data_IF_128855152087
#
_entry.id   IF_128855152087
#
_cell.length_a   1.000
_cell.length_b   1.000
_cell.length_c   1.000
_cell.angle_alpha   90.00
_cell.angle_beta   90.00
_cell.angle_gamma   90.00
#
_symmetry.space_group_name_H-M   'P 1'
#
loop_
_entity.id
_entity.type
_entity.pdbx_description
1 polymer ?
#
# COMPACT_ATOMS: atom_id res chain seq x y z
N UNK A 1 69.09 17.79 -7.38
CA UNK A 1 68.51 16.28 -7.04
C UNK A 1 67.43 15.89 -7.18
N UNK A 2 67.14 15.41 -8.49
CA UNK A 2 65.40 14.78 -8.87
C UNK A 2 65.18 13.62 -8.15
N UNK A 3 64.39 13.94 -6.59
CA UNK A 3 63.71 12.56 -6.00
C UNK A 3 63.07 12.02 -7.07
N UNK A 4 63.61 10.93 -7.27
CA UNK A 4 62.72 9.67 -8.05
C UNK A 4 61.89 8.58 -7.05
N UNK A 5 60.58 9.52 -6.74
CA UNK A 5 59.15 8.78 -6.35
C UNK A 5 59.22 7.22 -6.98
N UNK A 6 60.10 6.16 -6.25
CA UNK A 6 59.29 5.17 -6.41
C UNK A 6 57.87 4.82 -6.64
N UNK A 7 57.93 4.34 -7.65
CA UNK A 7 56.45 3.83 -8.32
C UNK A 7 55.05 3.12 -7.44
N UNK A 8 55.89 2.27 -6.95
CA UNK A 8 55.13 2.29 -5.63
C UNK A 8 54.51 3.01 -4.62
N UNK A 9 55.29 4.23 -4.49
CA UNK A 9 54.52 5.30 -3.51
C UNK A 9 53.45 5.83 -4.20
N UNK A 10 53.62 5.61 -5.41
CA UNK A 10 52.24 6.29 -6.13
C UNK A 10 50.87 5.44 -6.28
N UNK A 11 51.03 4.22 -6.37
CA UNK A 11 50.49 3.22 -6.39
C UNK A 11 49.52 3.10 -4.79
N UNK A 12 50.54 3.16 -4.11
CA UNK A 12 49.28 3.80 -2.28
C UNK A 12 48.73 4.90 -2.39
N UNK A 13 49.80 5.82 -2.96
CA UNK A 13 48.89 7.19 -2.64
C UNK A 13 47.32 7.23 -3.78
N UNK A 14 47.79 6.59 -4.85
CA UNK A 14 46.04 6.38 -5.44
C UNK A 14 45.01 5.38 -4.93
N UNK A 15 45.67 4.12 -4.21
CA UNK A 15 44.90 3.81 -3.50
C UNK A 15 44.54 4.61 -1.88
N UNK A 16 45.21 5.18 -1.26
CA UNK A 16 44.72 6.15 -0.38
C UNK A 16 44.02 7.38 -0.21
N UNK A 17 44.15 8.10 -2.00
CA UNK A 17 43.00 8.45 -2.24
C UNK A 17 41.77 8.38 -2.66
N UNK A 18 41.62 6.89 -2.99
CA UNK A 18 40.68 6.14 -2.85
C UNK A 18 39.61 6.14 -1.75
N UNK A 19 40.44 5.67 -0.51
CA UNK A 19 39.95 5.08 0.40
C UNK A 19 39.45 6.46 1.01
N UNK A 20 40.16 7.43 1.25
CA UNK A 20 40.07 9.03 1.81
C UNK A 20 38.93 9.11 1.26
N UNK A 21 38.25 9.16 -0.04
CA UNK A 21 37.20 9.43 -0.77
C UNK A 21 35.82 8.89 -0.38
N UNK A 22 35.81 7.96 -0.07
CA UNK A 22 34.76 6.63 0.23
C UNK A 22 34.47 6.95 2.27
N UNK A 23 35.79 7.06 2.51
CA UNK A 23 35.42 7.53 4.06
C UNK A 23 35.10 8.59 4.14
N UNK A 24 35.67 9.87 4.06
CA UNK A 24 34.85 11.21 3.52
C UNK A 24 33.49 11.37 3.75
N UNK A 25 32.64 10.60 2.22
CA UNK A 25 31.04 10.52 2.11
C UNK A 25 30.96 10.04 2.95
N UNK A 26 31.13 8.67 3.59
CA UNK A 26 30.24 8.25 5.41
C UNK A 26 30.59 8.97 5.96
N UNK A 27 31.76 9.35 6.63
CA UNK A 27 31.44 10.48 7.75
C UNK A 27 31.09 11.53 7.68
N UNK A 28 30.93 12.32 6.30
CA UNK A 28 29.86 13.41 6.38
C UNK A 28 28.67 12.93 6.39
N UNK A 29 28.12 11.80 5.73
CA UNK A 29 26.86 11.24 5.68
C UNK A 29 25.78 10.78 7.40
N UNK A 30 27.46 10.16 8.25
CA UNK A 30 27.11 9.51 9.41
C UNK A 30 26.59 11.09 9.87
N UNK A 31 27.62 12.26 10.13
CA UNK A 31 26.90 13.04 10.87
C UNK A 31 25.49 13.66 10.37
N UNK A 32 25.31 14.15 9.16
CA UNK A 32 23.90 14.45 8.65
C UNK A 32 22.50 13.21 8.81
N UNK A 33 22.98 12.02 9.09
CA UNK A 33 21.65 11.25 9.78
C UNK A 33 21.13 10.83 8.09
N UNK A 34 21.58 11.01 7.17
CA UNK A 34 21.65 10.15 5.53
C UNK A 34 21.96 8.82 5.19
N UNK A 35 22.15 8.17 5.95
CA UNK A 35 22.92 6.94 5.43
C UNK A 35 21.71 6.08 4.60
N UNK A 36 21.02 6.46 4.09
CA UNK A 36 19.78 5.69 3.12
C UNK A 36 19.84 6.14 1.83
N UNK A 37 19.92 7.04 1.45
CA UNK A 37 19.55 7.84 0.43
C UNK A 37 20.59 8.20 -0.62
N UNK A 38 21.60 7.60 -1.37
CA UNK A 38 22.34 8.28 -2.06
C UNK A 38 22.03 8.73 -3.73
N UNK A 39 22.38 10.00 -3.59
CA UNK A 39 21.41 10.78 -5.26
C UNK A 39 22.82 10.00 -6.42
N UNK A 40 22.81 10.66 -7.03
CA UNK A 40 23.17 10.05 -8.09
C UNK A 40 25.04 10.32 -8.37
N UNK A 41 24.96 11.81 -8.21
CA UNK A 41 26.50 12.23 -7.65
C UNK A 41 27.40 11.50 -6.42
N UNK A 42 26.55 10.83 -5.45
CA UNK A 42 27.22 10.61 -4.03
C UNK A 42 27.50 8.77 -4.98
N UNK A 43 26.51 8.34 -5.89
CA UNK A 43 26.50 6.41 -6.22
C UNK A 43 27.98 6.71 -7.19
N UNK A 44 28.12 7.64 -8.30
CA UNK A 44 29.07 7.84 -8.67
C UNK A 44 30.37 8.09 -8.18
N UNK A 45 30.62 8.67 -6.75
CA UNK A 45 31.70 8.86 -6.20
C UNK A 45 32.22 7.89 -5.81
N UNK A 46 31.25 7.12 -4.60
CA UNK A 46 31.43 5.83 -4.13
C UNK A 46 31.99 4.76 -5.15
N UNK A 47 31.30 4.89 -6.73
CA UNK A 47 31.88 3.40 -7.46
C UNK A 47 33.58 4.14 -8.14
N UNK A 48 33.87 5.81 -8.13
CA UNK A 48 35.02 5.98 -8.22
C UNK A 48 36.11 5.84 -7.33
N UNK A 49 35.58 5.64 -6.61
CA UNK A 49 36.45 5.71 -5.18
C UNK A 49 36.76 4.21 -5.12
N UNK A 50 35.83 3.50 -5.05
CA UNK A 50 36.19 1.75 -5.50
C UNK A 50 36.58 1.35 -6.66
N UNK A 51 37.05 2.01 -7.70
CA UNK A 51 37.25 1.78 -8.68
C UNK A 51 39.08 2.19 -8.82
N UNK A 52 39.33 3.32 -7.65
CA UNK A 52 40.61 3.71 -7.75
C UNK A 52 41.19 3.00 -6.61
N UNK A 53 41.08 2.81 -5.58
CA UNK A 53 41.46 1.45 -4.77
C UNK A 53 41.92 0.27 -5.38
N UNK A 54 41.07 -0.10 -6.03
CA UNK A 54 41.26 -1.15 -6.99
C UNK A 54 42.56 -1.30 -8.25
N UNK A 55 42.44 -0.24 -8.62
CA UNK A 55 43.31 -0.07 -9.43
C UNK A 55 44.97 0.13 -8.68
N UNK A 56 44.66 0.69 -7.87
CA UNK A 56 45.70 1.18 -6.84
C UNK A 56 46.59 -0.33 -6.79
N UNK A 57 45.61 -0.86 -6.04
CA UNK A 57 46.19 -2.45 -5.18
C UNK A 57 46.59 -3.43 -6.21
N UNK A 58 45.92 -3.55 -7.77
CA UNK A 58 46.18 -4.22 -8.62
C UNK A 58 47.58 -3.47 -8.78
N UNK A 59 47.82 -2.55 -9.22
CA UNK A 59 49.09 -1.88 -10.11
C UNK A 59 50.01 -2.02 -8.81
N UNK A 60 49.68 -2.12 -7.63
CA UNK A 60 50.73 -2.36 -6.40
C UNK A 60 51.23 -3.97 -6.64
N UNK A 61 50.16 -4.89 -7.09
CA UNK A 61 50.67 -6.26 -6.99
C UNK A 61 51.41 -6.30 -8.09
N UNK A 62 51.00 -6.03 -9.33
CA UNK A 62 51.36 -6.54 -10.17
C UNK A 62 53.43 -5.65 -10.73
N UNK A 63 53.43 -4.60 -10.18
CA UNK A 63 54.69 -4.37 -10.27
C UNK A 63 55.80 -4.77 -9.07
N UNK A 64 54.63 -5.45 -8.14
CA UNK A 64 55.67 -5.96 -7.04
C UNK A 64 56.10 -7.70 -7.67
N UNK A 65 55.09 -8.18 -8.55
CA UNK A 65 55.57 -9.44 -8.92
C UNK A 65 56.29 -9.55 -9.92
N UNK A 66 56.22 -8.28 -10.54
CA UNK A 66 57.37 -7.96 -11.77
C UNK A 66 58.64 -7.82 -11.24
N UNK A 67 58.82 -7.09 -10.01
CA UNK A 67 60.71 -7.21 -8.90
C UNK A 67 60.45 -8.61 -8.84
N UNK A 68 59.61 -9.79 -8.20
CA UNK A 68 59.58 -11.15 -8.00
C UNK A 68 60.12 -12.11 -9.24
N UNK A 69 59.51 -11.72 -10.56
CA UNK A 69 60.15 -12.54 -11.58
C UNK A 69 61.64 -12.23 -12.19
N UNK A 70 62.00 -11.05 -11.86
CA UNK A 70 63.60 -10.77 -11.69
C UNK A 70 64.06 -10.69 -11.00
N UNK A 71 64.22 -11.12 -9.56
CA UNK A 71 64.95 -11.67 -8.84
C UNK A 71 64.84 -13.53 -8.22
N UNK A 72 64.07 -13.99 -8.97
CA UNK A 72 63.72 -15.63 -8.53
C UNK A 72 62.55 -15.25 -7.22
N UNK A 73 61.95 -16.10 -7.35
CA UNK A 73 60.33 -16.16 -6.40
C UNK A 73 61.01 -16.71 -4.84
N UNK A 74 62.34 -17.41 -5.26
CA UNK A 74 62.89 -18.01 -3.72
C UNK A 74 63.62 -16.95 -2.84
N UNK A 75 64.13 -15.90 -3.36
CA UNK A 75 65.29 -15.49 -3.05
C UNK A 75 64.97 -14.18 -1.98
N UNK A 76 63.61 -13.82 -1.89
CA UNK A 76 62.88 -12.55 -1.15
C UNK A 76 62.78 -12.99 0.15
N UNK A 77 63.36 -12.04 1.10
CA UNK A 77 63.07 -12.29 2.61
C UNK A 77 61.60 -11.84 2.73
N UNK A 78 60.50 -12.47 2.26
CA UNK A 78 59.08 -11.70 2.32
C UNK A 78 59.22 -11.25 4.07
N UNK A 79 58.95 -9.63 3.76
CA UNK A 79 59.11 -8.80 4.97
C UNK A 79 57.69 -9.56 5.69
N UNK A 80 57.92 -10.08 6.93
CA UNK A 80 56.60 -11.05 6.60
C UNK A 80 55.59 -9.91 7.16
N UNK A 81 55.33 -8.55 7.98
CA UNK A 81 55.13 -7.22 7.81
C UNK A 81 54.18 -7.19 6.16
N UNK A 82 55.03 -7.05 5.19
CA UNK A 82 54.27 -7.00 4.22
C UNK A 82 53.30 -7.73 3.28
N UNK A 83 53.50 -9.40 3.77
CA UNK A 83 52.56 -9.99 3.62
C UNK A 83 51.35 -9.86 5.05
N UNK A 84 51.52 -9.71 5.71
CA UNK A 84 50.21 -9.98 6.82
C UNK A 84 49.79 -8.00 6.40
N UNK A 85 50.91 -6.88 5.59
CA UNK A 85 49.97 -5.59 5.20
C UNK A 85 48.82 -6.06 4.03
N UNK A 86 48.89 -6.95 3.24
CA UNK A 86 48.16 -7.37 2.19
C UNK A 86 46.83 -8.18 2.94
N UNK A 87 47.36 -8.98 3.17
CA UNK A 87 46.18 -9.88 4.07
C UNK A 87 45.31 -8.90 4.80
N UNK A 88 45.86 -8.16 5.50
CA UNK A 88 44.96 -7.14 6.44
C UNK A 88 44.03 -6.46 5.27
N UNK A 89 44.53 -5.76 4.47
CA UNK A 89 43.65 -4.99 3.51
C UNK A 89 43.08 -5.69 2.96
N UNK A 90 42.93 -6.66 2.07
CA UNK A 90 42.29 -8.00 1.67
C UNK A 90 41.17 -8.31 2.60
N UNK A 91 41.32 -8.30 3.96
CA UNK A 91 40.53 -8.78 4.99
C UNK A 91 39.67 -7.73 4.96
N UNK A 92 40.37 -6.35 5.16
CA UNK A 92 39.52 -5.28 5.11
C UNK A 92 38.34 -4.91 4.01
N UNK A 93 38.81 -4.67 3.02
CA UNK A 93 37.60 -4.94 1.76
C UNK A 93 37.02 -5.86 1.88
N UNK A 94 37.40 -6.99 2.36
CA UNK A 94 35.96 -8.14 2.20
C UNK A 94 35.08 -8.24 3.29
N UNK A 95 35.73 -7.59 4.37
CA UNK A 95 34.62 -6.91 5.31
C UNK A 95 33.99 -5.74 5.68
N UNK A 96 34.84 -4.98 4.77
CA UNK A 96 33.40 -3.53 4.32
C UNK A 96 32.80 -4.00 2.86
N UNK A 97 32.75 -5.09 2.39
CA UNK A 97 32.34 -5.13 1.45
C UNK A 97 31.07 -6.18 1.96
N UNK A 98 31.32 -7.50 2.85
CA UNK A 98 30.31 -7.86 3.85
C UNK A 98 29.80 -7.01 4.58
N UNK A 99 29.81 -6.32 4.78
CA UNK A 99 28.90 -4.71 5.97
C UNK A 99 28.13 -4.31 4.93
N UNK A 100 28.51 -3.92 4.09
CA UNK A 100 28.10 -3.25 2.77
C UNK A 100 27.27 -3.83 2.14
N UNK A 101 27.07 -5.05 1.70
CA UNK A 101 26.22 -5.59 1.82
C UNK A 101 25.24 -6.28 2.44
N UNK A 102 25.77 -6.54 3.55
CA UNK A 102 24.91 -7.15 4.59
C UNK A 102 23.89 -5.74 4.90
N UNK A 103 24.51 -4.34 5.04
CA UNK A 103 23.65 -3.28 5.07
C UNK A 103 22.77 -2.73 3.74
N UNK A 104 23.21 -3.01 3.02
CA UNK A 104 21.88 -3.27 1.17
C UNK A 104 21.09 -4.14 1.56
N UNK A 105 21.38 -5.20 1.70
CA UNK A 105 21.05 -6.97 1.83
C UNK A 105 20.04 -6.49 3.23
N UNK A 106 19.94 -6.04 4.14
CA UNK A 106 19.14 -5.46 5.55
C UNK A 106 18.93 -4.10 6.02
N UNK A 107 19.63 -3.33 5.04
CA UNK A 107 18.77 -2.20 5.71
C UNK A 107 17.16 -2.05 4.99
N UNK A 108 16.57 -1.70 5.99
CA UNK A 108 15.12 -1.63 5.34
C UNK A 108 15.71 -0.22 4.60
N UNK A 109 15.97 -0.36 3.34
CA UNK A 109 15.56 0.41 2.37
C UNK A 109 14.58 1.52 2.81
N UNK A 110 14.97 3.08 3.33
CA UNK A 110 13.58 3.79 3.45
C UNK A 110 13.09 4.36 2.22
N UNK A 111 12.72 3.43 1.14
CA UNK A 111 11.87 3.58 0.42
C UNK A 111 10.48 4.16 1.63
N UNK A 112 10.52 5.20 1.27
CA UNK A 112 8.72 5.72 1.43
C UNK A 112 7.71 4.51 1.19
N UNK A 113 7.68 3.57 1.79
CA UNK A 113 7.08 2.44 1.81
C UNK A 113 5.65 3.20 1.39
N UNK A 114 4.85 2.90 0.56
CA UNK A 114 3.25 3.17 -0.32
C UNK A 114 2.40 2.41 0.79
N UNK A 115 2.80 3.28 1.90
CA UNK A 115 2.04 2.38 3.10
C UNK A 115 0.79 2.82 2.85
N UNK A 116 -0.26 2.24 2.74
CA UNK A 116 -1.91 2.30 2.51
C UNK A 116 -1.99 2.30 4.03
N UNK A 117 -3.15 3.44 4.11
CA UNK A 117 -3.42 3.52 5.23
C UNK A 117 -4.96 4.43 5.56
N UNK A 118 -5.89 4.84 6.23
CA UNK A 118 -6.97 5.24 6.62
C UNK A 118 -7.11 6.28 7.24
N UNK A 119 -7.98 7.16 6.81
CA UNK A 119 -7.98 8.44 7.12
C UNK A 119 -9.52 9.11 7.28
N UNK A 120 -10.15 9.53 8.10
CA UNK A 120 -11.42 10.39 8.69
C UNK A 120 -11.53 11.64 8.03
N UNK A 121 -12.93 11.92 7.22
CA UNK A 121 -13.04 13.46 6.83
C UNK A 121 -14.38 13.16 7.11
N UNK A 122 -14.80 14.75 7.57
CA UNK A 122 -16.01 15.55 8.41
C UNK A 122 -16.63 16.15 7.10
N UNK A 123 -17.63 16.28 7.62
CA UNK A 123 -18.73 16.69 6.25
C UNK A 123 -19.72 17.69 6.93
N UNK A 124 -19.50 18.47 6.51
CA UNK A 124 -20.63 19.56 7.70
C UNK A 124 -21.78 20.19 7.01
N UNK A 125 -21.77 19.41 5.94
CA UNK A 125 -22.72 19.95 4.52
C UNK A 125 -23.91 18.51 4.85
N UNK A 126 -25.40 18.86 4.89
CA UNK A 126 -26.34 18.22 5.05
C UNK A 126 -26.26 16.83 3.72
N UNK A 127 -25.60 17.54 2.45
CA UNK A 127 -25.03 16.91 1.09
C UNK A 127 -23.72 15.66 1.25
N UNK A 128 -24.26 14.59 1.04
CA UNK A 128 -22.23 13.19 1.47
C UNK A 128 -21.55 13.46 0.50
N UNK A 129 -21.00 14.93 -0.48
CA UNK A 129 -19.99 15.22 -1.12
C UNK A 129 -19.39 16.03 -0.96
N UNK A 130 -19.19 16.61 0.16
CA UNK A 130 -17.90 17.75 0.47
C UNK A 130 -17.66 17.84 1.96
N UNK A 131 -16.42 16.98 1.52
CA UNK A 131 -15.58 16.34 3.46
C UNK A 131 -14.69 17.21 3.29
N UNK A 132 -14.35 18.23 4.34
CA UNK A 132 -13.39 19.04 4.37
C UNK A 132 -12.69 18.37 5.45
N UNK A 133 -10.82 18.50 5.73
CA UNK A 133 -10.45 18.45 6.57
C UNK A 133 -10.21 19.56 7.13
N UNK A 134 -10.83 19.55 8.21
CA UNK A 134 -10.89 20.77 9.78
C UNK A 134 -10.61 20.65 10.93
N UNK A 135 -10.59 18.94 11.49
CA UNK A 135 -10.63 18.73 13.04
C UNK A 135 -9.91 17.37 13.09
N UNK A 136 -9.57 16.46 12.10
CA UNK A 136 -9.47 15.24 12.32
C UNK A 136 -7.71 14.54 12.30
N UNK A 137 -6.68 14.64 13.18
CA UNK A 137 -5.34 13.76 12.47
C UNK A 137 -5.34 12.78 11.88
N UNK A 138 -5.11 12.82 10.54
CA UNK A 138 -4.73 11.40 9.36
C UNK A 138 -3.09 11.43 9.13
N UNK A 139 -2.86 9.97 9.04
CA UNK A 139 -4.20 8.75 8.94
C UNK A 139 -4.36 8.27 10.26
N UNK A 140 -6.10 7.80 10.95
CA UNK A 140 -6.26 7.28 12.01
C UNK A 140 -5.84 6.01 12.18
N UNK A 141 -5.54 5.01 11.06
CA UNK A 141 -4.97 3.69 10.85
C UNK A 141 -3.98 3.91 10.15
N UNK A 142 -2.95 3.06 10.60
CA UNK A 142 -1.90 2.43 9.53
C UNK A 142 -1.27 0.66 9.77
N UNK A 143 -0.82 0.61 9.22
CA UNK A 143 -0.44 -1.31 9.20
C UNK A 143 0.32 -1.43 10.87
N UNK A 144 1.09 -0.70 11.10
CA UNK A 144 1.73 -0.58 12.90
C UNK A 144 0.62 -0.90 13.90
N UNK A 145 -0.59 -0.32 13.66
CA UNK A 145 -1.69 -0.36 14.39
C UNK A 145 -1.99 -2.24 14.56
N UNK A 146 -1.94 -2.98 13.63
CA UNK A 146 -2.35 -4.33 13.28
C UNK A 146 -0.98 -5.14 14.59
N UNK A 147 -2.06 -5.50 15.64
CA UNK A 147 -1.08 -6.22 16.44
C UNK A 147 -1.45 -8.19 16.91
N UNK A 148 -2.09 -8.26 15.98
CA UNK A 148 -2.14 -9.64 16.22
C UNK A 148 -1.66 -10.53 14.95
N UNK A 149 -1.42 -10.02 13.69
CA UNK A 149 -0.69 -10.31 12.67
C UNK A 149 -0.02 -9.41 12.12
N UNK A 150 1.16 -9.73 11.34
CA UNK A 150 1.81 -8.73 10.82
C UNK A 150 1.60 -7.84 9.77
N UNK A 151 0.94 -7.11 9.64
CA UNK A 151 0.16 -6.18 8.49
C UNK A 151 1.30 -5.21 7.86
N UNK A 152 1.42 -5.56 6.24
CA UNK A 152 1.83 -4.38 5.81
C UNK A 152 1.35 -2.97 5.23
N UNK A 153 -0.16 -3.34 4.69
CA UNK A 153 -0.88 -2.10 4.54
C UNK A 153 -2.50 -2.01 5.39
N UNK A 154 -3.36 -1.53 5.62
CA UNK A 154 -4.66 -1.27 5.55
C UNK A 154 -5.29 -0.47 4.41
N UNK A 155 -6.51 -1.11 4.14
CA UNK A 155 -7.33 -0.71 2.71
C UNK A 155 -8.94 -0.57 3.05
N UNK A 156 -9.61 0.08 2.62
CA UNK A 156 -11.24 -0.43 1.93
C UNK A 156 -11.83 -0.30 3.00
N UNK A 157 -11.76 0.79 4.35
CA UNK A 157 -12.70 0.70 5.27
C UNK A 157 -14.01 0.73 4.93
N UNK A 158 -15.39 -0.03 5.76
CA UNK A 158 -16.17 0.30 5.80
C UNK A 158 -17.01 1.13 7.32
N UNK A 159 -17.74 1.64 7.13
CA UNK A 159 -18.55 2.08 8.85
C UNK A 159 -19.89 1.65 9.15
N UNK A 160 -19.76 1.39 10.13
CA UNK A 160 -21.03 0.99 10.98
C UNK A 160 -21.48 1.71 12.04
N UNK A 161 -22.18 2.42 11.96
CA UNK A 161 -22.68 2.52 13.59
C UNK A 161 -23.61 1.82 14.70
N UNK A 162 -24.04 1.15 15.31
CA UNK A 162 -24.75 0.88 16.13
C UNK A 162 -24.73 0.92 17.63
N UNK A 163 -25.87 1.96 17.93
CA UNK A 163 -25.88 2.69 18.98
C UNK A 163 -24.83 3.71 18.87
N UNK A 164 -24.09 3.70 20.41
CA UNK A 164 -23.20 4.84 20.15
C UNK A 164 -21.75 4.85 19.73
N UNK A 165 -21.58 3.48 19.14
CA UNK A 165 -20.57 3.26 18.95
C UNK A 165 -20.78 3.25 17.57
N UNK A 166 -19.09 3.33 17.03
CA UNK A 166 -18.61 3.39 15.62
C UNK A 166 -17.62 2.39 15.38
N UNK A 167 -18.15 1.39 14.34
CA UNK A 167 -17.07 0.49 13.57
C UNK A 167 -16.81 0.36 12.19
N UNK A 168 -15.02 0.26 12.02
CA UNK A 168 -14.77 0.42 10.58
C UNK A 168 -13.97 -1.37 10.85
N UNK A 169 -14.82 -1.44 9.48
CA UNK A 169 -13.97 -3.08 9.01
C UNK A 169 -13.43 -2.95 7.56
N UNK A 170 -12.30 -3.16 7.69
CA UNK A 170 -10.95 -3.08 6.65
C UNK A 170 -10.43 -4.30 6.19
N UNK A 171 -9.20 -4.00 4.64
CA UNK A 171 -8.90 -4.95 4.42
C UNK A 171 -7.19 -4.96 5.34
N UNK A 172 -6.80 -6.36 6.11
CA UNK A 172 -5.74 -6.12 6.61
C UNK A 172 -4.56 -6.82 5.64
N UNK A 173 -3.38 -6.25 5.27
CA UNK A 173 -2.46 -7.08 4.17
C UNK A 173 -1.76 -7.82 4.97
N UNK A 174 -1.65 -9.15 5.41
CA UNK A 174 -0.76 -9.84 6.30
C UNK A 174 -0.07 -10.38 5.63
N UNK A 175 1.15 -10.42 5.97
CA UNK A 175 2.64 -10.62 5.53
C UNK A 175 3.33 -11.79 5.76
N UNK A 176 2.60 -12.10 7.19
CA UNK A 176 2.11 -13.91 7.05
C UNK A 176 1.89 -15.34 6.34
N UNK A 177 0.59 -14.38 5.34
CA UNK A 177 -0.15 -15.56 4.64
C UNK A 177 0.16 -14.77 2.82
N UNK A 178 0.43 -13.43 3.37
CA UNK A 178 0.69 -13.21 1.28
C UNK A 178 -0.72 -12.87 1.18
N UNK A 179 -2.27 -12.37 2.00
CA UNK A 179 -3.16 -12.43 1.51
C UNK A 179 -3.89 -11.48 2.67
N UNK A 180 -4.77 -11.25 2.11
CA UNK A 180 -5.33 -9.89 2.93
C UNK A 180 -6.50 -10.34 3.86
N UNK A 181 -6.59 -10.32 4.84
CA UNK A 181 -7.76 -10.77 6.40
C UNK A 181 -8.64 -9.96 6.10
N UNK A 182 -9.82 -9.70 6.86
CA UNK A 182 -10.52 -8.44 7.42
C UNK A 182 -10.32 -8.04 8.72
N UNK A 183 -10.13 -6.88 8.86
CA UNK A 183 -9.84 -6.24 10.49
C UNK A 183 -10.82 -5.37 11.29
N UNK A 184 -11.02 -5.28 12.28
CA UNK A 184 -12.23 -3.95 12.83
C UNK A 184 -10.75 -3.18 13.56
N UNK A 185 -11.75 -1.99 13.61
CA UNK A 185 -11.18 -0.87 14.98
C UNK A 185 -12.71 -0.05 14.88
N UNK A 186 -12.38 0.45 16.17
CA UNK A 186 -13.66 0.80 17.13
C UNK A 186 -13.80 2.07 17.44
N UNK A 187 -14.51 2.91 17.80
CA UNK A 187 -14.19 4.61 17.98
C UNK A 187 -15.45 4.95 18.80
N UNK A 188 -15.72 5.44 19.62
CA UNK A 188 -16.87 6.01 20.67
C UNK A 188 -17.23 7.79 19.56
N UNK A 189 -16.47 8.44 19.17
CA UNK A 189 -16.77 10.15 18.51
C UNK A 189 -17.06 9.66 17.05
N UNK A 190 -16.24 8.59 16.62
CA UNK A 190 -16.12 8.40 15.10
C UNK A 190 -14.82 9.16 14.16
N UNK A 191 -13.92 9.64 15.15
CA UNK A 191 -12.83 10.16 15.13
C UNK A 191 -11.62 9.88 15.55
N UNK A 192 -11.64 9.31 17.00
CA UNK A 192 -9.85 8.71 17.78
C UNK A 192 -10.50 7.08 17.43
N UNK A 193 -9.76 6.48 16.90
CA UNK A 193 -10.01 4.77 16.40
C UNK A 193 -9.03 4.09 16.93
N UNK A 194 -9.26 3.11 17.31
CA UNK A 194 -8.50 1.94 18.20
C UNK A 194 -8.48 0.56 17.09
N UNK A 195 -7.91 0.19 17.11
CA UNK A 195 -7.55 -1.24 16.31
C UNK A 195 -8.60 -2.37 17.40
N UNK A 196 -8.70 -3.24 16.91
CA UNK A 196 -9.44 -4.54 18.04
C UNK A 196 -8.58 -5.84 17.46
N UNK A 197 -9.00 -6.29 16.56
CA UNK A 197 -8.75 -7.32 16.28
C UNK A 197 -8.97 -7.84 14.27
N UNK A 198 -8.02 -8.82 13.99
CA UNK A 198 -8.72 -10.10 12.61
C UNK A 198 -10.30 -10.74 13.01
N UNK A 199 -11.39 -10.42 12.31
CA UNK A 199 -12.46 -10.78 12.63
C UNK A 199 -12.97 -11.79 11.65
N UNK A 200 -12.20 -11.75 10.47
CA UNK A 200 -12.34 -13.09 9.68
C UNK A 200 -11.08 -12.78 8.42
N UNK A 201 -10.95 -14.62 8.83
CA UNK A 201 -9.59 -14.69 7.79
C UNK A 201 -10.03 -16.48 7.73
N UNK A 202 -9.67 -16.20 5.97
CA UNK A 202 -10.13 -17.42 5.49
C UNK A 202 -8.73 -17.96 4.56
N UNK A 203 -8.76 -19.30 3.70
CA UNK A 203 -7.78 -19.30 3.17
C UNK A 203 -7.08 -18.86 1.99
N UNK A 204 -7.85 -17.74 1.81
CA UNK A 204 -7.79 -16.93 0.18
C UNK A 204 -7.68 -15.45 0.69
N UNK A 205 -7.64 -14.62 0.01
CA UNK A 205 -7.43 -13.48 -0.07
C UNK A 205 -8.76 -12.64 0.58
N UNK A 206 -9.27 -11.87 0.84
CA UNK A 206 -10.09 -10.92 1.69
C UNK A 206 -10.13 -9.85 1.18
N UNK A 207 -10.74 -8.75 0.90
CA UNK A 207 -10.52 -7.12 0.92
C UNK A 207 -11.84 -6.76 1.05
N UNK A 208 -11.96 -5.22 0.63
CA UNK A 208 -13.40 -4.67 0.33
C UNK A 208 -14.77 -5.41 1.44
N UNK A 209 -14.37 -5.19 2.62
CA UNK A 209 -15.76 -5.80 3.34
C UNK A 209 -17.06 -5.11 3.73
N UNK A 210 -17.85 -5.80 2.66
CA UNK A 210 -19.18 -4.60 2.56
C UNK A 210 -19.98 -5.05 3.28
N UNK A 211 -20.28 -4.12 4.76
CA UNK A 211 -21.03 -4.82 5.61
C UNK A 211 -22.43 -3.92 5.61
N UNK A 212 -23.35 -4.56 6.15
CA UNK A 212 -24.88 -3.97 6.11
C UNK A 212 -26.06 -5.07 6.80
N UNK A 213 -27.16 -4.19 7.18
CA UNK A 213 -27.81 -4.57 8.35
C UNK A 213 -28.96 -5.30 7.39
N UNK A 214 -29.73 -6.22 7.99
CA UNK A 214 -30.81 -6.94 7.50
C UNK A 214 -31.77 -7.77 8.61
N UNK A 215 -32.34 -7.38 8.71
CA UNK A 215 -33.32 -7.93 9.74
C UNK A 215 -32.85 -8.00 11.32
N UNK A 216 -32.28 -6.58 11.63
CA UNK A 216 -31.66 -6.71 12.80
C UNK A 216 -30.72 -7.45 12.87
N UNK A 217 -29.84 -8.04 11.85
CA UNK A 217 -28.34 -8.81 12.34
C UNK A 217 -27.84 -7.92 10.95
N UNK A 218 -26.17 -8.27 11.38
CA UNK A 218 -25.39 -8.13 10.58
C UNK A 218 -24.84 -8.83 9.49
N UNK A 219 -24.39 -8.11 8.05
CA UNK A 219 -23.54 -9.76 6.85
C UNK A 219 -22.78 -8.98 6.39
N UNK A 220 -22.19 -9.39 5.97
CA UNK A 220 -20.73 -8.89 5.38
C UNK A 220 -20.66 -9.55 3.93
N UNK A 221 -20.13 -8.72 2.82
CA UNK A 221 -19.87 -9.58 1.52
C UNK A 221 -18.60 -8.79 1.17
N UNK A 222 -17.51 -9.56 1.63
CA UNK A 222 -16.28 -8.82 1.46
C UNK A 222 -15.67 -9.15 0.10
N UNK A 223 -14.81 -8.65 -0.68
CA UNK A 223 -14.45 -9.61 -2.17
C UNK A 223 -13.86 -10.96 -1.60
N UNK A 224 -13.80 -11.62 -2.87
CA UNK A 224 -13.19 -12.94 -2.88
C UNK A 224 -12.83 -13.44 -4.13
N UNK A 225 -12.64 -12.70 -5.30
CA UNK A 225 -12.16 -12.92 -6.53
C UNK A 225 -11.30 -14.14 -6.49
N UNK A 226 -9.97 -14.36 -5.55
CA UNK A 226 -9.59 -15.26 -5.49
C UNK A 226 -10.03 -16.84 -5.95
N UNK A 227 -11.37 -17.04 -5.17
CA UNK A 227 -12.05 -18.13 -5.77
C UNK A 227 -13.44 -18.02 -5.88
N UNK A 228 -13.46 -16.85 -6.99
CA UNK A 228 -14.10 -17.10 -8.20
C UNK A 228 -16.01 -16.61 -7.84
N UNK A 229 -16.03 -16.26 -6.56
CA UNK A 229 -17.83 -15.92 -5.77
C UNK A 229 -17.56 -14.80 -4.84
N UNK A 230 -18.40 -14.84 -4.65
CA UNK A 230 -19.21 -13.13 -4.07
C UNK A 230 -19.88 -14.31 -2.59
N UNK A 231 -19.07 -14.12 -1.43
CA UNK A 231 -19.45 -14.81 -0.40
C UNK A 231 -19.82 -14.12 0.63
N UNK A 232 -21.21 -14.44 1.06
CA UNK A 232 -22.15 -14.24 2.59
C UNK A 232 -21.36 -14.41 3.79
N UNK A 233 -21.29 -13.56 4.69
CA UNK A 233 -20.88 -13.81 5.66
C UNK A 233 -21.88 -12.65 6.94
N UNK A 234 -22.15 -13.94 7.90
CA UNK A 234 -23.48 -13.24 9.04
C UNK A 234 -22.35 -13.03 9.87
N UNK A 235 -22.68 -11.95 11.20
CA UNK A 235 -21.88 -11.66 12.25
C UNK A 235 -22.92 -12.31 14.07
N UNK A 236 -22.47 -13.24 13.96
CA UNK A 236 -23.10 -14.43 15.22
C UNK A 236 -22.30 -13.32 16.54
N UNK A 237 -21.85 -12.99 16.33
CA UNK A 237 -21.29 -11.93 17.96
C UNK A 237 -20.64 -10.55 17.50
N UNK A 238 -21.81 -9.93 16.96
CA UNK A 238 -21.14 -8.41 16.12
C UNK A 238 -20.46 -7.47 17.08
N UNK A 239 -19.76 -6.98 16.77
CA UNK A 239 -19.08 -7.13 15.07
C UNK A 239 -17.56 -8.16 15.51
N UNK A 240 -17.19 -8.55 16.42
CA UNK A 240 -16.12 -9.65 16.39
C UNK A 240 -16.10 -11.12 15.76
N UNK A 241 -17.36 -12.04 15.71
CA UNK A 241 -16.99 -12.99 15.11
C UNK A 241 -18.49 -13.54 13.75
N UNK A 242 -17.40 -13.56 12.51
CA UNK A 242 -18.28 -13.80 11.68
C UNK A 242 -18.28 -15.06 11.47
N UNK A 243 -19.39 -15.61 10.44
CA UNK A 243 -19.41 -17.21 10.13
C UNK A 243 -20.12 -17.05 8.74
N UNK A 244 -18.89 -18.26 8.27
CA UNK A 244 -19.81 -18.43 6.05
C UNK A 244 -21.27 -18.55 6.15
N UNK A 245 -21.99 -18.12 6.01
CA UNK A 245 -23.55 -18.44 5.29
C UNK A 245 -23.60 -19.34 3.68
N UNK A 246 -23.34 -18.55 3.06
CA UNK A 246 -23.21 -18.90 1.65
C UNK A 246 -22.55 -18.65 0.20
N UNK A 247 -22.39 -18.85 -0.97
CA UNK A 247 -22.53 -18.40 -1.55
C UNK A 247 -23.59 -17.63 -2.12
N UNK A 248 -23.11 -16.56 -2.84
CA UNK A 248 -24.19 -15.80 -3.53
C UNK A 248 -24.30 -15.92 -5.69
N UNK A 249 -22.96 -15.89 -6.08
CA UNK A 249 -22.49 -15.93 -7.58
C UNK A 249 -21.60 -16.34 -7.01
N UNK A 250 -21.02 -17.59 -8.77
CA UNK A 250 -19.87 -18.41 -8.62
C UNK A 250 -19.52 -18.05 -10.57
N UNK A 251 -17.92 -18.73 -10.46
CA UNK A 251 -17.81 -18.73 -11.84
C UNK A 251 -16.62 -17.43 -12.62
N UNK A 252 -17.04 -16.32 -11.87
CA UNK A 252 -16.24 -15.20 -12.66
C UNK A 252 -15.51 -14.46 -10.97
N UNK A 253 -14.60 -14.06 -11.67
CA UNK A 253 -13.83 -12.93 -11.08
C UNK A 253 -14.49 -11.61 -10.26
N UNK A 254 -15.02 -11.93 -9.41
CA UNK A 254 -16.47 -10.73 -8.78
C UNK A 254 -15.44 -9.74 -7.94
N UNK A 255 -15.04 -8.63 -8.20
CA UNK A 255 -14.10 -7.73 -7.67
C UNK A 255 -15.34 -6.51 -6.71
N UNK A 256 -14.76 -6.24 -5.53
CA UNK A 256 -15.35 -4.71 -4.88
C UNK A 256 -17.01 -4.89 -5.10
N UNK A 257 -17.66 -5.99 -4.53
CA UNK A 257 -18.57 -6.23 -4.49
C UNK A 257 -19.66 -5.68 -3.30
N UNK A 258 -20.32 -4.34 -3.76
CA UNK A 258 -21.47 -3.71 -3.19
C UNK A 258 -23.08 -3.28 -3.20
N UNK A 259 -23.31 -3.82 -2.15
CA UNK A 259 -24.99 -4.55 -1.89
C UNK A 259 -25.31 -3.30 -1.38
N UNK A 260 -26.92 -2.91 -1.36
CA UNK A 260 -27.74 -2.23 -0.93
C UNK A 260 -29.16 -2.38 -0.82
N UNK A 261 -29.80 -1.75 -0.08
CA UNK A 261 -31.40 -2.26 -0.32
C UNK A 261 -32.07 -0.94 -0.69
N UNK A 262 -33.19 -0.63 -1.51
CA UNK A 262 -33.96 0.57 -2.40
C UNK A 262 -35.31 0.43 -3.28
N UNK A 263 -36.10 0.70 -3.11
CA UNK A 263 -37.02 0.55 -4.19
C UNK A 263 -37.69 -0.90 -3.61
N UNK A 264 -37.66 -1.65 -2.75
CA UNK A 264 -38.56 -2.75 -2.18
C UNK A 264 -37.65 -4.08 -2.30
N UNK A 265 -36.02 -3.94 -3.53
CA UNK A 265 -35.29 -5.04 -3.38
C UNK A 265 -33.92 -4.62 -3.22
N UNK A 266 -33.23 -5.79 -3.08
CA UNK A 266 -32.16 -6.22 -2.61
C UNK A 266 -31.15 -5.19 -4.22
N UNK A 267 -30.03 -4.76 -4.47
CA UNK A 267 -29.33 -4.78 -5.61
C UNK A 267 -28.01 -4.75 -4.90
N UNK A 268 -26.86 -5.60 -6.12
CA UNK A 268 -25.51 -5.59 -5.68
C UNK A 268 -24.92 -4.99 -6.89
N UNK A 269 -24.13 -4.24 -7.03
CA UNK A 269 -23.15 -4.31 -7.85
C UNK A 269 -21.41 -5.02 -7.97
N UNK A 270 -21.15 -5.31 -8.59
CA UNK A 270 -19.51 -6.39 -8.71
C UNK A 270 -18.98 -5.80 -9.93
N UNK A 271 -17.45 -5.26 -10.02
CA UNK A 271 -16.64 -5.31 -11.16
C UNK A 271 -16.22 -6.47 -11.40
N UNK A 272 -16.29 -6.80 -13.00
CA UNK A 272 -15.44 -7.63 -13.65
C UNK A 272 -14.80 -7.39 -14.77
N UNK A 273 -13.77 -7.70 -15.13
CA UNK A 273 -12.90 -7.57 -16.64
C UNK A 273 -11.73 -6.44 -16.26
N UNK A 274 -10.59 -6.52 -15.14
CA UNK A 274 -9.66 -6.10 -15.33
C UNK A 274 -9.87 -4.56 -14.48
N UNK A 275 -10.65 -4.21 -13.88
CA UNK A 275 -11.35 -2.79 -13.47
C UNK A 275 -11.80 -1.92 -14.25
N UNK A 276 -12.36 -2.93 -15.57
CA UNK A 276 -13.06 -1.71 -16.69
C UNK A 276 -14.73 -2.19 -16.86
N UNK A 277 -15.42 -2.75 -16.25
CA UNK A 277 -16.85 -3.37 -16.51
C UNK A 277 -18.04 -3.56 -15.09
N UNK A 278 -18.71 -3.23 -15.22
CA UNK A 278 -19.73 -3.28 -13.86
C UNK A 278 -20.72 -3.99 -14.21
N UNK A 279 -21.06 -4.64 -13.59
CA UNK A 279 -22.32 -5.42 -13.25
C UNK A 279 -23.31 -5.02 -12.20
N UNK A 280 -24.56 -5.25 -12.99
CA UNK A 280 -25.87 -5.16 -11.97
C UNK A 280 -26.51 -6.26 -11.48
N UNK A 281 -27.09 -6.38 -10.51
CA UNK A 281 -27.83 -7.72 -10.29
C UNK A 281 -28.88 -7.10 -9.61
N UNK A 282 -29.82 -8.17 -9.03
CA UNK A 282 -31.19 -8.18 -7.89
C UNK A 282 -31.88 -8.76 -7.68
N UNK A 283 -31.88 -8.68 -6.28
CA UNK A 283 -32.72 -9.79 -5.48
C UNK A 283 -33.79 -9.14 -4.55
N UNK A 284 -34.97 -10.46 -4.01
CA UNK A 284 -35.76 -9.84 -3.08
C UNK A 284 -35.28 -10.05 -1.36
N UNK A 285 -34.40 -10.64 -1.18
CA UNK A 285 -33.52 -11.06 -0.37
C UNK A 285 -32.26 -10.68 -0.21
N UNK A 286 -31.57 -10.66 0.45
CA UNK A 286 -29.69 -10.25 -0.06
C UNK A 286 -29.30 -11.90 0.08
N UNK A 287 -29.84 -12.77 0.42
CA UNK A 287 -29.97 -14.54 0.43
C UNK A 287 -30.24 -14.40 -1.13
N UNK A 288 -30.30 -14.06 -1.89
CA UNK A 288 -30.85 -14.44 -3.08
C UNK A 288 -31.80 -15.27 -3.36
N UNK A 289 -32.36 -15.62 -4.48
CA UNK A 289 -31.37 -15.76 -5.95
C UNK A 289 -31.30 -14.67 -6.45
N UNK A 290 -29.76 -14.38 -6.81
CA UNK A 290 -29.75 -12.80 -7.44
C UNK A 290 -29.69 -13.37 -8.93
N UNK A 291 -30.88 -12.14 -9.79
CA UNK A 291 -30.96 -12.26 -10.81
C UNK A 291 -30.04 -11.35 -11.35
N UNK A 292 -29.10 -11.00 -12.78
CA UNK A 292 -28.35 -10.43 -13.28
C UNK A 292 -29.57 -9.05 -14.03
N UNK A 293 -29.48 -7.91 -13.98
CA UNK A 293 -30.26 -7.36 -14.67
C UNK A 293 -30.18 -6.69 -15.83
N UNK A 294 -30.81 -6.76 -16.83
CA UNK A 294 -31.03 -6.74 -18.48
C UNK A 294 -30.32 -5.42 -18.36
N UNK A 295 -30.02 -4.69 -18.19
CA UNK A 295 -28.86 -3.34 -19.07
C UNK A 295 -27.45 -3.94 -18.19
N UNK A 296 -27.37 -4.82 -17.80
CA UNK A 296 -26.15 -5.65 -16.89
C UNK A 296 -25.07 -6.07 -18.52
N UNK A 297 -23.82 -5.57 -18.86
CA UNK A 297 -22.96 -5.01 -17.72
C UNK A 297 -23.37 -3.39 -17.95
N UNK A 298 -23.62 -2.38 -16.91
CA UNK A 298 -24.13 -1.46 -17.07
C UNK A 298 -23.13 -0.38 -17.35
N UNK A 299 -21.51 -0.92 -16.92
CA UNK A 299 -20.67 -0.23 -17.70
C UNK A 299 -19.77 -1.33 -18.24
N UNK A 300 -19.09 -0.88 -19.66
CA UNK A 300 -18.26 -2.01 -20.44
C UNK A 300 -17.17 -0.84 -20.61
N UNK A 301 -15.56 -1.51 -20.81
CA UNK A 301 -14.82 -0.88 -21.26
C UNK A 301 -14.16 0.81 -20.79
N UNK A 302 -14.66 1.27 -19.21
CA UNK A 302 -14.54 2.40 -18.78
C UNK A 302 -13.72 2.28 -17.18
N UNK A 303 -13.19 2.01 -17.52
CA UNK A 303 -12.07 1.61 -15.73
C UNK A 303 -11.92 3.08 -15.00
N UNK A 304 -12.59 4.19 -15.46
CA UNK A 304 -12.71 5.81 -14.99
C UNK A 304 -14.21 4.90 -13.71
N UNK A 305 -14.54 4.63 -14.47
CA UNK A 305 -15.88 4.73 -13.59
C UNK A 305 -16.48 3.29 -13.19
N UNK A 306 -16.11 1.92 -13.90
CA UNK A 306 -16.85 0.96 -13.61
C UNK A 306 -16.56 0.11 -12.08
N UNK A 307 -15.16 0.19 -11.32
CA UNK A 307 -14.96 -0.36 -10.30
C UNK A 307 -15.85 0.24 -8.91
N UNK A 308 -16.18 -0.24 -8.36
CA UNK A 308 -16.66 0.51 -7.03
C UNK A 308 -15.68 1.03 -6.27
N UNK A 309 -16.19 2.15 -5.29
CA UNK A 309 -15.28 3.03 -4.66
C UNK A 309 -15.86 2.84 -3.30
N UNK A 310 -16.73 2.10 -2.78
CA UNK A 310 -17.17 1.90 -1.43
C UNK A 310 -19.16 1.47 -1.81
N UNK A 311 -19.35 2.09 -0.38
CA UNK A 311 -20.82 2.02 0.47
C UNK A 311 -21.86 2.80 -0.58
N UNK A 312 -23.16 2.21 -1.43
CA UNK A 312 -23.37 3.30 -1.68
C UNK A 312 -24.80 4.02 -1.15
N UNK A 313 -24.75 5.19 -0.91
CA UNK A 313 -25.39 5.87 0.39
C UNK A 313 -27.01 5.90 -0.31
N UNK A 314 -27.74 5.96 0.72
CA UNK A 314 -29.64 6.49 0.03
C UNK A 314 -29.81 7.55 0.76
N UNK A 315 -30.14 8.55 0.57
CA UNK A 315 -30.33 9.63 1.47
C UNK A 315 -30.97 10.75 0.64
N UNK A 316 -32.68 11.21 1.32
CA UNK A 316 -33.29 12.49 0.72
C UNK A 316 -33.79 11.56 -0.79
N UNK A 317 -33.97 10.16 -0.56
CA UNK A 317 -34.33 9.72 -1.67
C UNK A 317 -33.73 9.77 -3.08
N UNK A 318 -32.61 9.89 -2.77
CA UNK A 318 -31.25 10.14 -3.84
C UNK A 318 -30.57 8.48 -3.17
N UNK A 319 -29.98 8.04 -4.12
CA UNK A 319 -29.31 6.64 -4.26
C UNK A 319 -28.07 7.47 -4.90
N UNK A 320 -27.13 7.41 -4.46
CA UNK A 320 -25.88 7.28 -5.01
C UNK A 320 -24.50 6.52 -4.81
N UNK A 321 -23.84 6.36 -5.92
CA UNK A 321 -22.74 5.57 -6.06
C UNK A 321 -21.56 5.50 -6.20
N UNK A 322 -20.35 5.35 -5.51
CA UNK A 322 -19.07 5.92 -5.63
C UNK A 322 -18.29 4.95 -6.33
N UNK A 323 -17.14 5.35 -7.07
CA UNK A 323 -16.55 4.98 -7.96
C UNK A 323 -15.00 5.28 -7.87
N UNK A 324 -14.28 3.64 -7.79
CA UNK A 324 -12.82 4.10 -7.84
C UNK A 324 -12.86 4.86 -9.16
N UNK A 325 -11.69 5.22 -9.59
CA UNK A 325 -11.15 5.99 -10.67
C UNK A 325 -9.60 4.84 -11.15
N UNK A 326 -9.27 4.32 -11.74
CA UNK A 326 -8.41 3.57 -12.15
C UNK A 326 -7.63 3.96 -13.57
N UNK A 327 -7.94 5.06 -13.99
CA UNK A 327 -7.06 5.76 -15.22
C UNK A 327 -6.70 7.44 -14.48
N UNK A 328 -5.43 6.94 -14.68
CA UNK A 328 -4.12 6.62 -15.48
C UNK A 328 -3.53 5.00 -14.32
N UNK A 329 -4.13 5.19 -13.34
CA UNK A 329 -3.55 4.40 -12.58
C UNK A 329 -4.30 3.60 -11.31
N UNK A 330 -4.11 3.02 -10.75
CA UNK A 330 -5.31 2.64 -9.79
C UNK A 330 -5.22 3.16 -8.07
N UNK A 331 -6.29 3.96 -8.05
CA UNK A 331 -6.41 4.92 -6.97
C UNK A 331 -5.96 6.34 -7.32
N UNK A 332 -6.30 6.64 -8.50
CA UNK A 332 -6.49 8.01 -8.82
C UNK A 332 -7.35 9.26 -8.25
N UNK A 333 -8.50 8.62 -8.00
CA UNK A 333 -9.42 9.41 -7.83
C UNK A 333 -10.95 8.63 -7.48
N UNK A 334 -11.93 9.40 -6.56
CA UNK A 334 -13.58 8.78 -6.74
C UNK A 334 -14.42 9.86 -7.56
N UNK A 335 -15.41 9.18 -7.87
CA UNK A 335 -16.42 9.94 -8.12
C UNK A 335 -17.76 9.12 -7.51
N UNK A 336 -18.86 10.17 -7.59
CA UNK A 336 -20.07 10.03 -7.69
C UNK A 336 -20.57 10.59 -8.34
N UNK A 337 -21.98 9.29 -8.58
CA UNK A 337 -22.97 9.24 -9.51
C UNK A 337 -24.07 9.06 -8.78
N UNK A 338 -25.28 9.38 -9.37
CA UNK A 338 -26.68 9.55 -8.65
C UNK A 338 -27.24 8.74 -9.42
N UNK A 339 -27.91 8.20 -9.34
CA UNK A 339 -28.60 6.60 -10.05
C UNK A 339 -30.09 7.43 -9.66
N UNK A 340 -30.61 7.95 -11.38
CA UNK A 340 -31.93 8.47 -11.32
C UNK A 340 -32.91 7.50 -11.54
N UNK A 341 -32.35 6.56 -12.50
CA UNK A 341 -33.78 5.23 -12.57
C UNK A 341 -33.00 3.80 -12.21
N UNK A 342 -33.81 3.32 -11.12
CA UNK A 342 -33.28 2.38 -10.78
C UNK A 342 -34.69 1.43 -10.88
N UNK A 343 -34.79 0.68 -11.00
CA UNK A 343 -36.16 -0.57 -11.66
C UNK A 343 -35.54 -2.06 -12.36
N UNK A 344 -36.36 -3.08 -12.09
CA UNK A 344 -35.43 -3.84 -12.11
C UNK A 344 -35.27 -4.43 -14.00
N UNK A 345 -35.66 -3.39 -14.64
CA UNK A 345 -36.02 -3.20 -16.13
C UNK A 345 -34.90 -2.46 -16.88
N UNK A 346 -35.00 -0.96 -16.32
CA UNK A 346 -34.18 0.43 -16.24
C UNK A 346 -33.29 0.60 -15.42
N UNK A 347 -32.19 1.16 -16.24
CA UNK A 347 -30.87 1.58 -14.82
C UNK A 347 -30.49 3.12 -15.94
N UNK A 348 -30.49 4.18 -14.99
CA UNK A 348 -29.36 5.15 -15.38
C UNK A 348 -28.87 6.41 -14.53
N UNK A 349 -27.91 6.77 -14.64
CA UNK A 349 -27.08 7.25 -13.42
C UNK A 349 -26.35 8.66 -14.27
N UNK A 350 -26.33 9.67 -13.19
CA UNK A 350 -25.82 10.76 -13.56
C UNK A 350 -24.31 11.15 -12.97
N UNK A 351 -23.16 11.74 -13.38
CA UNK A 351 -22.06 12.20 -12.34
C UNK A 351 -22.63 13.13 -11.58
N UNK A 352 -22.69 13.37 -10.40
CA UNK A 352 -22.85 14.08 -9.20
C UNK A 352 -22.11 15.43 -9.41
N UNK A 353 -21.00 15.81 -9.94
CA UNK A 353 -20.06 17.02 -9.98
C UNK A 353 -19.39 17.03 -11.33
N UNK A 354 -18.98 17.78 -11.74
CA UNK A 354 -17.92 18.26 -12.64
C UNK A 354 -16.37 17.80 -11.59
N UNK A 355 -16.01 17.98 -10.61
CA UNK A 355 -14.76 17.38 -10.15
C UNK A 355 -15.50 16.45 -9.07
N UNK A 356 -14.47 15.36 -8.56
CA UNK A 356 -14.25 14.22 -7.81
C UNK A 356 -14.60 14.42 -6.66
N UNK A 357 -15.06 13.75 -5.84
CA UNK A 357 -15.40 14.00 -4.43
C UNK A 357 -14.29 13.97 -3.30
N UNK A 358 -13.62 12.50 -4.14
CA UNK A 358 -11.97 12.76 -3.16
C UNK A 358 -10.86 12.48 -4.02
N UNK A 359 -9.75 13.06 -3.84
CA UNK A 359 -8.37 12.94 -4.61
C UNK A 359 -7.42 13.29 -4.01
N UNK A 360 -6.55 12.32 -4.15
CA UNK A 360 -5.13 12.34 -2.84
C UNK A 360 -4.82 13.88 -2.93
N UNK A 361 -4.62 14.95 -1.61
CA UNK A 361 -4.38 16.26 -1.38
C UNK A 361 -3.35 16.48 -0.24
N UNK A 362 -2.95 15.57 0.78
CA UNK A 362 -2.71 15.40 2.03
C UNK A 362 -1.21 14.30 1.39
N UNK A 363 -0.25 14.65 2.58
CA UNK A 363 0.61 14.25 3.04
C UNK A 363 0.75 12.51 2.84
N UNK A 364 -0.06 12.46 3.94
CA UNK A 364 -0.49 10.58 4.00
C UNK A 364 -0.94 10.18 2.80
N UNK A 365 -1.94 10.94 1.72
CA UNK A 365 -2.85 10.33 0.60
C UNK A 365 -2.34 10.77 -0.50
N UNK A 366 -1.28 11.03 -0.85
CA UNK A 366 -1.24 11.93 -2.33
C UNK A 366 -1.44 11.03 -3.57
N UNK A 367 -1.64 9.49 -3.36
CA UNK A 367 -1.82 8.60 -3.89
C UNK A 367 -2.67 7.45 -3.35
N UNK A 368 -3.35 6.52 -4.52
CA UNK A 368 -4.27 5.61 -4.25
C UNK A 368 -5.45 5.87 -3.15
N UNK A 369 -5.69 7.21 -4.04
CA UNK A 369 -7.49 7.38 -2.92
C UNK A 369 -8.51 6.52 -3.96
N UNK A 370 -9.08 5.70 -3.12
CA UNK A 370 -9.85 4.64 -3.78
C UNK A 370 -10.80 4.41 -3.35
N UNK A 371 -11.10 4.33 -2.11
CA UNK A 371 -12.37 4.02 -1.31
C UNK A 371 -12.81 5.05 -0.42
N UNK A 372 -13.97 4.96 -0.59
CA UNK A 372 -14.75 6.16 0.53
C UNK A 372 -16.20 5.25 1.28
N UNK A 373 -16.48 4.90 2.51
CA UNK A 373 -17.20 4.69 3.58
C UNK A 373 -17.66 5.84 3.99
N UNK A 374 -18.84 5.97 4.33
CA UNK A 374 -19.82 6.92 4.86
C UNK A 374 -20.82 6.32 5.45
N UNK A 375 -20.78 7.10 6.93
CA UNK A 375 -21.74 6.69 7.97
C UNK A 375 -22.48 8.44 8.33
N UNK A 376 -23.56 8.66 8.49
CA UNK A 376 -24.42 9.66 8.77
C UNK A 376 -24.35 9.75 10.56
N UNK A 377 -23.78 10.85 10.61
CA UNK A 377 -23.55 11.45 12.41
C UNK A 377 -24.95 12.03 12.84
N UNK A 378 -25.67 13.13 12.02
CA UNK A 378 -27.15 13.28 12.63
C UNK A 378 -27.83 13.81 11.41
N UNK A 379 -28.52 14.48 11.55
CA UNK A 379 -29.48 15.34 10.27
C UNK A 379 -28.40 15.89 9.33
N UNK A 380 -26.92 16.76 9.77
CA UNK A 380 -26.59 17.76 8.89
C UNK A 380 -25.16 17.46 9.06
N UNK A 381 -24.92 16.18 9.54
CA UNK A 381 -23.17 16.05 9.17
C UNK A 381 -23.13 14.38 9.00
N UNK A 382 -22.11 14.10 8.42
CA UNK A 382 -21.36 12.69 7.97
C UNK A 382 -19.85 12.55 8.14
N UNK A 383 -19.53 11.73 8.58
CA UNK A 383 -18.05 11.15 8.98
C UNK A 383 -17.71 10.25 7.46
N UNK A 384 -16.51 10.14 6.72
CA UNK A 384 -15.92 9.76 5.76
C UNK A 384 -14.85 8.61 5.75
N UNK A 385 -14.79 7.57 6.21
CA UNK A 385 -13.62 6.65 6.39
C UNK A 385 -13.32 6.41 4.41
N UNK A 386 -11.71 7.06 4.92
CA UNK A 386 -11.26 6.93 3.23
C UNK A 386 -9.69 6.01 3.45
N UNK A 387 -9.10 5.68 2.42
CA UNK A 387 -8.05 4.95 1.79
C UNK A 387 -6.99 5.91 1.35
N UNK A 388 -6.10 5.73 1.49
CA UNK A 388 -4.70 6.28 0.61
C UNK A 388 -3.34 5.46 0.89
N UNK A 389 -2.09 6.02 0.22
CA UNK A 389 -1.20 6.09 0.42
C UNK A 389 -0.38 7.30 0.28
N UNK A 390 0.64 7.78 1.17
CA UNK A 390 2.09 8.43 0.55
C UNK A 390 2.93 8.55 -0.18
N UNK A 391 2.99 9.72 -1.95
CA UNK A 391 3.58 9.41 -2.70
C UNK A 391 4.98 9.23 -2.00
N UNK A 392 5.79 8.28 -2.13
CA UNK A 392 7.45 8.20 -2.21
C UNK A 392 7.96 9.43 -3.29
N UNK A 393 7.93 10.61 -2.06
CA UNK A 393 8.73 11.75 -3.48
C UNK A 393 9.96 11.72 -3.47
#
# INVERSE_FOLDING_TARGET
MKLKIKKEFVYIAIFSIGLLIIISILLHDYLQGKLSHYGFCDKACLLLGGIFAIIGLVLFILERYKIYERKGFFSVRVNLFQACLVSVLFAFTCGISGIVYSYYSFSPAGAATREWTIGIYKSLSQEPFNFMEKDVVNPVLTASDVSDVPAKRVADPFLIRDGDMYYMFFEVDNVRTNQGDIGLAISKDGENWSYSQIVLDERFHLSYPCVFKWQDEYYMIPESAEVKSIRLYKGEQFPYRWSFVKTLLEGMDFVDSTIFYYGESWWLFTETGNDDTLRLYYAATPLGPWTEHPKSPIVQGDANIARPGGMVIVFDNRVVRYTQDCVPYYGNQVWAFEIVTLTKELYEEKRVSDRPILKGFDDWNTGGMHHISLCKVDVNNWIAAVDGTAKGF
#
